data_IF_727807794302
#
_entry.id   IF_727807794302
#
_cell.length_a   1.000
_cell.length_b   1.000
_cell.length_c   1.000
_cell.angle_alpha   90.00
_cell.angle_beta   90.00
_cell.angle_gamma   90.00
#
_symmetry.space_group_name_H-M   'P 1'
#
loop_
_entity.id
_entity.type
_entity.pdbx_description
1 polymer ?
#
# COMPACT_ATOMS: atom_id res chain seq x y z
N UNK A 1 7.53 0.18 -12.47
CA UNK A 1 7.46 1.29 -13.07
C UNK A 1 6.90 2.44 -11.72
N UNK A 2 7.46 3.75 -11.45
CA UNK A 2 7.44 4.23 -10.56
C UNK A 2 7.45 6.18 -10.35
N UNK A 3 6.45 6.63 -9.62
CA UNK A 3 6.92 8.03 -9.82
C UNK A 3 6.84 8.60 -8.44
N UNK A 4 7.76 9.92 -8.40
CA UNK A 4 8.12 10.36 -7.06
C UNK A 4 7.88 12.10 -6.76
N UNK A 5 6.88 11.47 -5.69
CA UNK A 5 5.95 12.82 -5.40
C UNK A 5 6.77 13.78 -4.49
N UNK A 6 6.99 14.84 -5.17
CA UNK A 6 7.87 16.03 -4.62
C UNK A 6 6.88 17.03 -4.05
N UNK A 7 5.12 17.12 -3.91
CA UNK A 7 4.33 17.80 -3.69
C UNK A 7 3.28 17.19 -3.06
N UNK A 8 3.07 17.04 -1.76
CA UNK A 8 1.48 16.28 -1.71
C UNK A 8 0.34 17.47 -0.69
N UNK A 9 -0.65 17.42 -1.30
CA UNK A 9 -1.32 18.42 -0.86
C UNK A 9 -2.66 17.89 -0.02
N UNK A 10 -2.74 18.04 0.95
CA UNK A 10 -4.31 17.71 1.92
C UNK A 10 -4.98 18.56 2.27
N UNK A 11 -6.30 18.34 2.45
CA UNK A 11 -6.92 19.19 3.22
C UNK A 11 -7.51 18.83 4.62
N UNK A 12 -7.51 19.48 5.77
CA UNK A 12 -7.74 18.87 6.88
C UNK A 12 -8.93 18.35 7.36
N UNK A 13 -10.18 18.80 5.87
CA UNK A 13 -11.28 18.75 6.36
C UNK A 13 -12.19 17.57 5.78
N UNK A 14 -10.94 16.65 4.44
CA UNK A 14 -11.37 15.97 4.16
C UNK A 14 -10.96 14.36 4.03
N UNK A 15 -11.18 13.76 3.68
CA UNK A 15 -11.13 11.89 4.32
C UNK A 15 -9.61 11.52 3.03
N UNK A 16 -8.32 11.91 3.72
CA UNK A 16 -7.62 11.71 2.84
C UNK A 16 -7.05 10.07 2.79
N UNK A 17 -7.57 9.71 3.52
CA UNK A 17 -7.24 7.92 3.98
C UNK A 17 -8.13 7.65 2.84
N UNK A 18 -9.41 7.78 2.72
CA UNK A 18 -10.64 7.33 1.02
C UNK A 18 -10.10 7.96 -0.12
N UNK A 19 -9.65 8.94 0.05
CA UNK A 19 -8.48 9.38 -1.46
C UNK A 19 -7.60 8.45 -1.66
N UNK A 20 -6.86 8.34 -0.87
CA UNK A 20 -5.98 7.36 -1.23
C UNK A 20 -6.30 5.93 -1.41
N UNK A 21 -6.96 5.15 -0.88
CA UNK A 21 -8.01 4.16 -1.00
C UNK A 21 -8.21 4.24 -2.37
N UNK A 22 -9.35 5.70 -2.98
CA UNK A 22 -9.80 5.85 -4.25
C UNK A 22 -8.36 6.00 -5.17
N UNK A 23 -7.05 6.06 -4.86
CA UNK A 23 -6.21 5.93 -6.14
C UNK A 23 -6.15 4.41 -6.14
N UNK A 24 -5.31 3.34 -5.10
CA UNK A 24 -5.45 2.32 -5.09
C UNK A 24 -6.35 1.60 -6.06
N UNK A 25 -7.69 1.79 -5.44
CA UNK A 25 -8.66 0.81 -6.03
C UNK A 25 -8.81 1.15 -7.69
N UNK A 26 -8.31 2.25 -8.43
CA UNK A 26 -7.82 2.10 -9.84
C UNK A 26 -7.77 0.64 -10.54
N UNK A 27 -6.66 0.05 -9.50
CA UNK A 27 -5.89 -1.11 -10.27
C UNK A 27 -6.50 -2.15 -9.16
N UNK A 28 -7.51 -2.12 -8.65
CA UNK A 28 -8.35 -3.19 -7.96
C UNK A 28 -8.41 -4.68 -8.83
N UNK A 29 -8.90 -4.45 -9.71
CA UNK A 29 -9.18 -5.20 -11.04
C UNK A 29 -7.72 -5.99 -11.49
N UNK A 30 -6.37 -5.36 -11.23
CA UNK A 30 -5.56 -5.97 -12.32
C UNK A 30 -4.08 -6.73 -11.31
N UNK A 31 -3.71 -7.66 -12.05
CA UNK A 31 -2.86 -8.10 -11.68
C UNK A 31 -1.58 -7.47 -11.43
N UNK A 32 -1.77 -6.59 -10.64
CA UNK A 32 -0.13 -6.27 -10.27
C UNK A 32 -0.65 -5.69 -8.65
N UNK A 33 1.04 -4.99 -8.32
CA UNK A 33 1.00 -4.35 -6.74
C UNK A 33 1.72 -3.06 -7.02
N UNK A 34 0.83 -2.42 -5.88
CA UNK A 34 0.92 -1.05 -5.99
C UNK A 34 1.91 -0.67 -4.61
N UNK A 35 2.77 -0.15 -4.65
CA UNK A 35 4.02 -0.04 -3.44
C UNK A 35 4.06 1.59 -3.17
N UNK A 36 3.49 2.14 -2.13
CA UNK A 36 4.35 3.30 -1.36
C UNK A 36 5.68 3.46 -0.85
N UNK A 37 6.29 4.06 -0.90
CA UNK A 37 7.55 3.73 -0.28
C UNK A 37 7.98 5.27 -0.02
N UNK A 38 8.20 5.18 1.50
CA UNK A 38 9.24 6.34 2.18
C UNK A 38 10.39 5.52 2.19
N UNK A 39 11.50 7.02 1.48
CA UNK A 39 12.79 6.37 1.65
C UNK A 39 13.69 7.73 2.15
N UNK A 40 14.10 7.99 3.26
CA UNK A 40 14.57 8.73 4.54
C UNK A 40 16.19 8.44 4.55
N UNK A 41 16.77 9.63 3.28
CA UNK A 41 18.41 9.69 3.18
C UNK A 41 18.78 10.88 3.79
N UNK A 42 19.94 11.03 4.37
CA UNK A 42 20.26 12.48 4.93
C UNK A 42 19.59 13.08 5.26
N UNK A 43 18.39 13.15 6.19
CA UNK A 43 17.46 14.16 6.62
C UNK A 43 16.61 14.73 5.54
N UNK A 44 16.10 13.82 4.41
CA UNK A 44 15.43 13.77 3.33
C UNK A 44 14.51 13.08 3.18
N UNK A 45 13.60 12.72 3.26
CA UNK A 45 12.29 11.33 2.68
C UNK A 45 11.75 11.86 1.30
N UNK A 46 12.06 10.85 0.65
CA UNK A 46 11.58 11.11 -0.89
C UNK A 46 10.15 9.68 -0.93
N UNK A 47 9.38 10.34 -1.01
CA UNK A 47 7.81 9.43 -1.49
C UNK A 47 7.89 8.99 -3.03
N UNK A 48 7.94 8.24 -3.01
CA UNK A 48 7.56 7.00 -4.21
C UNK A 48 6.26 6.61 -4.36
N UNK A 49 5.25 6.19 -5.24
CA UNK A 49 4.12 5.32 -5.08
C UNK A 49 4.75 4.63 -7.08
N UNK A 50 4.99 3.14 -7.03
CA UNK A 50 5.51 2.18 -7.68
C UNK A 50 4.51 1.43 -8.00
N UNK A 51 4.27 0.82 -9.47
CA UNK A 51 3.58 0.18 -10.19
C UNK A 51 4.14 -1.49 -9.93
N UNK A 52 3.93 -2.63 -9.71
CA UNK A 52 4.85 -3.68 -9.83
C UNK A 52 4.05 -4.61 -10.35
N UNK A 53 4.27 -5.18 -11.22
CA UNK A 53 3.37 -6.55 -12.04
C UNK A 53 3.95 -7.60 -11.31
N UNK A 54 2.58 -8.35 -11.03
CA UNK A 54 3.24 -9.74 -10.19
C UNK A 54 3.21 -10.88 -11.73
N UNK A 55 3.06 -10.66 -12.77
CA UNK A 55 3.32 -11.81 -13.99
C UNK A 55 5.13 -10.94 -14.96
N UNK A 56 5.79 -12.18 -14.58
CA UNK A 56 6.77 -11.89 -15.27
C UNK A 56 6.68 -11.86 -16.69
N UNK A 57 5.47 -12.44 -17.49
CA UNK A 57 5.02 -12.42 -18.79
C UNK A 57 4.06 -11.09 -19.05
N UNK A 58 3.92 -10.36 -18.20
CA UNK A 58 2.71 -8.97 -18.81
C UNK A 58 4.32 -8.21 -19.52
N UNK A 59 3.92 -7.17 -20.41
CA UNK A 59 4.18 -6.68 -21.19
C UNK A 59 4.95 -4.74 -20.50
N UNK A 60 5.82 -4.37 -20.68
CA UNK A 60 6.23 -3.18 -20.31
C UNK A 60 5.45 -2.16 -20.83
N UNK A 61 4.29 -2.28 -21.89
CA UNK A 61 3.30 -0.98 -21.83
C UNK A 61 1.96 -1.15 -20.97
N UNK A 62 1.77 -2.61 -20.62
CA UNK A 62 0.55 -2.74 -19.37
C UNK A 62 1.16 -2.27 -18.36
N UNK A 63 2.26 -2.35 -17.70
CA UNK A 63 2.89 -1.59 -16.11
C UNK A 63 2.83 -0.04 -16.52
N UNK A 64 3.21 0.86 -18.01
CA UNK A 64 2.83 1.69 -18.13
C UNK A 64 1.49 2.62 -18.23
N UNK A 65 0.41 1.93 -18.93
CA UNK A 65 -0.70 2.29 -18.73
C UNK A 65 -1.25 2.35 -17.15
N UNK A 66 -0.43 1.04 -16.20
CA UNK A 66 -1.11 0.93 -14.56
C UNK A 66 -0.58 2.64 -14.16
N UNK A 67 0.60 2.69 -14.40
CA UNK A 67 1.36 3.92 -13.92
C UNK A 67 0.36 5.13 -14.16
N UNK A 68 0.07 5.40 -15.27
CA UNK A 68 -0.87 6.23 -16.37
C UNK A 68 -2.24 6.58 -14.99
N UNK A 69 -2.98 5.38 -14.79
CA UNK A 69 -4.17 5.03 -14.27
C UNK A 69 -3.88 6.07 -12.73
N UNK A 70 -2.89 5.03 -12.25
CA UNK A 70 -2.48 5.66 -11.06
C UNK A 70 -2.27 7.48 -11.18
N UNK A 71 -1.35 8.06 -12.02
CA UNK A 71 -1.34 9.61 -11.81
C UNK A 71 -2.38 10.07 -12.23
N UNK A 72 -3.65 9.69 -12.84
CA UNK A 72 -4.54 10.66 -13.31
C UNK A 72 -5.01 9.80 -11.78
N UNK A 73 -5.37 8.91 -11.34
CA UNK A 73 -6.56 9.06 -9.61
C UNK A 73 -5.62 9.90 -8.80
N UNK A 74 -4.24 9.90 -9.16
CA UNK A 74 -3.46 11.03 -8.13
C UNK A 74 -3.79 12.45 -8.25
N UNK A 75 -4.33 12.92 -9.76
CA UNK A 75 -4.70 14.39 -9.75
C UNK A 75 -6.29 14.27 -9.44
N UNK A 76 -7.28 13.12 -9.83
CA UNK A 76 -8.38 13.59 -9.52
C UNK A 76 -8.91 13.78 -7.81
N UNK A 77 -7.89 13.01 -7.24
CA UNK A 77 -8.23 12.72 -5.75
C UNK A 77 -7.30 13.90 -5.21
N UNK A 78 -6.42 14.34 -5.03
CA UNK A 78 -4.99 15.35 -4.52
C UNK A 78 -4.69 16.20 -5.25
N UNK A 79 -5.81 17.18 -5.85
CA UNK A 79 -5.71 18.09 -6.48
C UNK A 79 -4.48 19.18 -6.16
N UNK A 80 -3.67 19.83 -7.24
CA UNK A 80 -1.84 20.36 -6.68
C UNK A 80 -0.90 19.33 -5.92
N UNK A 81 -1.25 18.29 -6.12
CA UNK A 81 -0.10 17.30 -5.85
C UNK A 81 0.74 17.11 -7.18
N UNK A 82 2.14 17.40 -6.70
CA UNK A 82 2.75 17.71 -7.91
C UNK A 82 4.14 16.38 -7.76
N UNK A 83 4.47 15.74 -9.11
CA UNK A 83 5.81 14.29 -9.04
C UNK A 83 6.55 14.86 -10.14
N UNK A 84 7.61 13.99 -9.78
CA UNK A 84 8.61 14.01 -10.96
C UNK A 84 8.24 12.47 -11.59
N UNK A 85 8.01 12.29 -12.98
CA UNK A 85 8.36 11.14 -13.97
C UNK A 85 9.52 10.61 -14.11
N UNK A 86 10.13 10.06 -13.13
CA UNK A 86 11.60 9.64 -13.31
C UNK A 86 11.54 8.09 -13.46
N UNK A 87 10.23 7.24 -13.88
CA UNK A 87 9.65 6.30 -13.34
C UNK A 87 10.39 4.86 -14.35
N UNK A 88 11.67 4.80 -14.89
CA UNK A 88 12.35 3.98 -15.78
C UNK A 88 13.27 3.23 -14.71
N UNK A 89 12.98 1.86 -14.48
CA UNK A 89 14.07 1.19 -13.64
C UNK A 89 13.89 0.38 -12.68
N UNK A 90 14.51 0.50 -12.17
CA UNK A 90 14.79 0.10 -10.06
C UNK A 90 14.66 1.41 -9.36
N UNK A 91 13.97 1.46 -8.34
CA UNK A 91 13.57 2.02 -7.40
C UNK A 91 14.70 3.05 -6.68
N UNK A 92 15.04 4.36 -6.51
CA UNK A 92 16.60 4.39 -6.02
C UNK A 92 16.82 3.72 -4.53
N UNK A 93 16.26 3.97 -3.76
CA UNK A 93 16.60 2.99 -2.71
C UNK A 93 17.30 1.78 -2.76
N UNK A 94 16.75 0.92 -4.32
CA UNK A 94 17.25 -0.45 -4.04
C UNK A 94 18.44 -0.19 -5.01
N UNK A 95 18.90 0.92 -4.93
CA UNK A 95 20.24 0.86 -6.01
C UNK A 95 21.94 1.02 -5.41
N UNK A 96 21.99 0.87 -3.77
CA UNK A 96 22.65 1.00 -2.75
C UNK A 96 22.75 -0.38 -2.27
N UNK A 97 23.79 -1.28 -2.40
CA UNK A 97 24.09 -2.58 -1.77
C UNK A 97 24.00 -2.68 -0.10
N UNK A 98 23.18 -1.28 0.38
CA UNK A 98 23.58 -1.82 1.96
C UNK A 98 22.46 -1.64 2.79
N UNK A 99 21.71 -2.37 2.36
CA UNK A 99 20.72 -3.03 3.77
C UNK A 99 21.40 -4.05 4.65
N UNK A 100 21.43 -3.31 5.88
CA UNK A 100 21.94 -3.76 7.27
C UNK A 100 20.94 -4.87 7.72
N UNK A 101 19.67 -4.36 8.28
CA UNK A 101 18.24 -4.91 8.84
C UNK A 101 17.32 -5.03 8.10
N UNK A 102 16.36 -5.84 7.69
CA UNK A 102 15.26 -5.89 7.14
C UNK A 102 14.31 -6.63 8.68
N UNK A 103 12.80 -5.95 8.40
CA UNK A 103 11.48 -6.08 8.87
C UNK A 103 10.71 -6.32 8.05
N UNK A 104 9.56 -7.68 8.27
CA UNK A 104 8.18 -7.33 7.43
C UNK A 104 7.59 -8.10 8.33
N UNK A 105 6.09 -7.37 7.41
CA UNK A 105 5.06 -7.77 8.28
C UNK A 105 3.81 -7.71 7.36
N UNK A 106 3.00 -8.83 7.32
CA UNK A 106 2.04 -8.77 6.47
C UNK A 106 0.49 -8.84 7.32
N UNK A 107 -0.38 -8.43 6.75
CA UNK A 107 -1.42 -8.43 7.34
C UNK A 107 -2.87 -8.05 6.45
N UNK A 108 -3.83 -8.82 6.45
CA UNK A 108 -5.12 -8.71 6.19
C UNK A 108 -6.13 -7.38 6.45
N UNK A 109 -6.26 -6.45 5.92
CA UNK A 109 -7.25 -5.17 6.34
C UNK A 109 -8.62 -5.42 6.87
N UNK A 110 -8.64 -5.80 8.19
CA UNK A 110 -9.90 -5.69 8.94
C UNK A 110 -10.20 -4.25 8.81
N UNK A 111 -11.93 -4.19 9.61
CA UNK A 111 -13.22 -2.81 9.84
C UNK A 111 -12.39 -2.17 10.90
N UNK A 112 -11.76 -2.63 11.58
CA UNK A 112 -11.11 -2.25 12.55
C UNK A 112 -9.92 -1.90 12.09
N UNK A 113 -8.93 -2.39 11.82
CA UNK A 113 -8.00 -1.86 11.05
C UNK A 113 -7.77 -0.44 10.61
N UNK A 114 -8.66 -0.14 10.26
CA UNK A 114 -8.54 0.65 9.26
C UNK A 114 -8.64 2.60 10.22
N UNK A 115 -9.01 2.24 11.12
CA UNK A 115 -9.21 3.12 12.48
C UNK A 115 -7.97 3.34 12.85
N UNK A 116 -6.87 2.12 13.11
CA UNK A 116 -5.81 2.19 13.44
C UNK A 116 -4.24 2.02 12.56
N UNK A 117 -4.53 2.21 11.26
CA UNK A 117 -3.73 2.37 10.11
C UNK A 117 -2.93 3.88 10.19
N UNK A 118 -3.61 4.85 10.20
CA UNK A 118 -3.41 6.20 10.23
C UNK A 118 -2.84 6.71 10.83
N UNK A 119 -2.94 6.56 12.52
CA UNK A 119 -2.67 6.06 13.71
C UNK A 119 -1.39 5.73 13.89
N UNK A 120 -1.03 4.66 13.18
CA UNK A 120 0.40 3.31 13.11
C UNK A 120 1.38 3.47 12.17
N UNK A 121 0.76 4.39 11.32
CA UNK A 121 2.02 4.81 10.20
C UNK A 121 2.38 5.80 10.86
N UNK A 122 1.54 7.13 11.24
CA UNK A 122 2.25 8.42 11.79
C UNK A 122 3.12 7.83 13.14
N UNK A 123 2.69 7.08 13.85
CA UNK A 123 3.58 6.79 15.27
C UNK A 123 4.78 5.85 14.89
N UNK A 124 4.68 5.10 13.67
CA UNK A 124 5.70 4.18 13.49
C UNK A 124 6.92 5.40 12.79
N UNK A 125 6.36 6.53 11.90
CA UNK A 125 7.42 7.13 11.16
C UNK A 125 7.90 7.89 12.38
N UNK A 126 7.36 8.64 13.26
CA UNK A 126 7.62 9.10 14.43
C UNK A 126 8.53 8.80 15.66
N UNK A 127 8.29 7.60 15.80
CA UNK A 127 8.85 6.59 16.44
C UNK A 127 10.42 6.10 15.83
N UNK A 128 10.37 6.38 14.51
CA UNK A 128 11.92 5.99 13.74
C UNK A 128 12.42 7.49 13.29
N UNK A 129 12.21 8.55 13.74
CA UNK A 129 12.93 9.85 13.54
C UNK A 129 13.15 9.88 14.82
N UNK A 130 14.27 9.68 15.61
CA UNK A 130 15.18 10.27 16.43
C UNK A 130 15.52 11.61 16.37
N UNK A 131 15.47 12.69 17.08
CA UNK A 131 15.44 14.05 16.95
C UNK A 131 17.05 14.08 16.95
N UNK A 132 17.98 13.25 17.09
CA UNK A 132 19.91 13.14 17.57
C UNK A 132 20.04 12.63 15.82
N UNK A 133 19.44 12.04 15.16
CA UNK A 133 20.06 10.86 14.52
C UNK A 133 19.93 10.90 12.88
N UNK A 134 20.87 10.87 12.06
CA UNK A 134 21.00 10.55 10.69
C UNK A 134 21.34 8.84 10.52
N UNK A 135 19.30 8.69 10.82
CA UNK A 135 19.17 7.02 10.48
C UNK A 135 18.42 6.85 9.59
N UNK A 136 18.96 6.34 8.47
CA UNK A 136 18.43 6.16 6.71
C UNK A 136 17.52 4.99 7.10
N UNK A 137 16.27 5.02 6.64
CA UNK A 137 15.13 4.22 6.36
C UNK A 137 14.69 4.03 5.44
N UNK A 138 13.94 2.88 5.06
CA UNK A 138 13.31 2.79 3.66
C UNK A 138 11.86 2.25 4.23
N UNK A 139 10.20 2.36 4.30
CA UNK A 139 9.45 2.12 4.70
C UNK A 139 8.59 1.40 2.94
N UNK A 140 8.23 0.29 3.03
CA UNK A 140 7.66 0.21 1.97
C UNK A 140 6.30 -0.64 2.13
N UNK A 141 4.76 0.20 1.86
CA UNK A 141 3.77 -0.21 2.04
C UNK A 141 3.50 -0.97 0.44
N UNK A 142 3.06 -2.54 0.70
CA UNK A 142 2.33 -2.90 -0.70
C UNK A 142 1.55 -3.30 -0.74
N UNK A 143 0.68 -2.84 -1.46
CA UNK A 143 -0.93 -3.37 -1.35
C UNK A 143 -0.82 -4.08 -2.77
N UNK A 144 -1.55 -5.25 -2.23
CA UNK A 144 -1.87 -6.44 -3.75
C UNK A 144 -3.04 -6.70 -3.70
N UNK A 145 -4.06 -6.53 -4.79
CA UNK A 145 -5.38 -6.95 -5.15
C UNK A 145 -5.84 -8.09 -4.75
N UNK A 146 -6.89 -8.37 -4.62
CA UNK A 146 -7.99 -9.61 -4.33
C UNK A 146 -8.50 -10.13 -5.77
N UNK A 147 -8.30 -10.56 -6.30
CA UNK A 147 -8.84 -10.92 -7.80
C UNK A 147 -9.89 -11.53 -7.47
N UNK A 148 -10.25 -12.45 -6.06
CA UNK A 148 -10.81 -13.87 -5.90
C UNK A 148 -12.40 -13.50 -4.96
N UNK A 149 -12.43 -11.93 -5.18
CA UNK A 149 -13.25 -12.06 -3.74
C UNK A 149 -14.37 -12.40 -3.34
N UNK A 150 -15.48 -12.70 -4.61
CA UNK A 150 -16.50 -13.59 -4.52
C UNK A 150 -16.23 -14.75 -4.66
N UNK A 151 -15.19 -15.51 -4.95
CA UNK A 151 -14.52 -17.15 -4.25
C UNK A 151 -14.27 -17.07 -3.03
N UNK A 152 -13.67 -16.26 -2.79
CA UNK A 152 -13.03 -16.66 -1.39
C UNK A 152 -14.89 -16.45 0.04
N UNK A 153 -15.30 -15.33 -0.56
CA UNK A 153 -16.58 -14.99 0.17
C UNK A 153 -17.36 -16.65 0.28
N UNK A 154 -17.64 -16.94 -1.37
CA UNK A 154 -18.10 -18.35 -0.90
C UNK A 154 -17.78 -19.40 -0.07
N UNK A 155 -16.29 -19.57 -0.10
CA UNK A 155 -15.28 -20.64 0.40
C UNK A 155 -15.66 -20.69 1.69
N UNK A 156 -15.82 -19.00 2.34
CA UNK A 156 -16.02 -18.77 3.13
C UNK A 156 -17.34 -19.28 4.05
N UNK A 157 -18.19 -18.94 3.54
CA UNK A 157 -19.39 -19.14 3.57
C UNK A 157 -19.47 -20.51 3.91
N UNK A 158 -19.39 -21.45 2.58
CA UNK A 158 -18.95 -22.83 3.16
C UNK A 158 -18.72 -23.20 4.33
N UNK A 159 -17.30 -22.82 4.53
CA UNK A 159 -17.08 -23.12 5.80
C UNK A 159 -17.21 -22.77 7.16
N UNK A 160 -18.03 -21.62 6.86
CA UNK A 160 -19.00 -21.19 8.31
C UNK A 160 -20.16 -22.27 8.41
N UNK A 161 -20.46 -22.70 7.23
CA UNK A 161 -21.89 -23.50 7.19
C UNK A 161 -21.72 -24.78 7.51
N UNK A 162 -20.32 -25.69 7.15
CA UNK A 162 -19.66 -26.56 7.67
C UNK A 162 -19.43 -26.76 8.94
N UNK A 163 -19.00 -25.18 9.95
CA UNK A 163 -18.61 -25.14 11.19
C UNK A 163 -20.06 -24.85 12.10
N UNK A 164 -20.76 -24.66 11.85
CA UNK A 164 -22.09 -23.91 12.20
C UNK A 164 -22.92 -25.18 13.60
N UNK A 165 -22.69 -26.49 12.80
CA UNK A 165 -23.11 -27.63 13.41
C UNK A 165 -22.78 -28.09 14.80
N UNK A 166 -21.13 -27.51 14.96
CA UNK A 166 -20.35 -28.00 15.98
C UNK A 166 -20.20 -26.97 16.50
N UNK A 167 -20.72 -25.89 16.47
CA UNK A 167 -20.91 -24.38 17.34
C UNK A 167 -22.41 -24.52 18.24
N UNK A 168 -23.19 -24.83 17.84
CA UNK A 168 -24.43 -25.22 18.35
C UNK A 168 -24.30 -26.52 19.97
N UNK A 169 -23.05 -26.99 19.54
CA UNK A 169 -23.10 -27.99 20.61
C UNK A 169 -22.79 -27.43 21.98
N UNK A 170 -21.99 -26.32 22.21
CA UNK A 170 -21.24 -25.24 23.28
C UNK A 170 -22.54 -24.97 24.10
N UNK A 171 -23.62 -24.33 23.72
CA UNK A 171 -24.58 -23.92 24.28
C UNK A 171 -25.76 -24.84 25.08
N UNK A 172 -25.79 -26.20 24.82
CA UNK A 172 -26.31 -27.27 25.39
C UNK A 172 -25.54 -27.99 26.30
N UNK A 173 -24.66 -27.44 26.76
CA UNK A 173 -24.01 -28.02 28.41
C UNK A 173 -24.02 -27.16 29.67
N UNK A 174 -25.03 -26.05 29.97
CA UNK A 174 -24.86 -25.64 30.65
C UNK A 174 -26.65 -25.82 31.76
#
# INVERSE_FOLDING_TARGET
>A
RYINITKWVTDKKENNLEKLVNVYAVLSNEDCNIALVFDRKQNVTNVYIAVVNNNNSTSSTDVDNYREQIIEAIRGNFPGAEWKDEGLGVLPCFREDKVYSVATASNIPTEKSEKFISQTIEKLIDGIIPETNKKEYTIILLATPILDVEDRKLKLGEFYSGMAPYASWSTTFQ
#
